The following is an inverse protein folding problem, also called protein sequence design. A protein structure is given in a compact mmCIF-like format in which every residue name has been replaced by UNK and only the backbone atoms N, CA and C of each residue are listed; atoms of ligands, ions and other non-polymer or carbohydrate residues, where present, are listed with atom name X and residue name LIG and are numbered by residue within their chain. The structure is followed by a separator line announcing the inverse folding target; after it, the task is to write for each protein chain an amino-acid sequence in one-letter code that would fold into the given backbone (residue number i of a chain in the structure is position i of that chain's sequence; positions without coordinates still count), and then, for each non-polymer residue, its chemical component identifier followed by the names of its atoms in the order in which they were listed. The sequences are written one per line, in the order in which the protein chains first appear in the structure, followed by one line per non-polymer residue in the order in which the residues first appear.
data_IF_385135074182
#
_entry.id   IF_385135074182
#
_cell.length_a   1.000
_cell.length_b   1.000
_cell.length_c   1.000
_cell.angle_alpha   90.00
_cell.angle_beta   90.00
_cell.angle_gamma   90.00
#
_symmetry.space_group_name_H-M   'P 1'
#
loop_
_entity.id
_entity.type
_entity.pdbx_description
1 polymer ?
#
# COMPACT_ATOMS: atom_id res chain seq x y z
N UNK A 1 43.10 0.21 22.21
CA UNK A 1 42.53 0.45 22.87
C UNK A 1 41.58 -0.83 23.24
N UNK A 2 41.60 -1.11 25.23
CA UNK A 2 41.46 -2.27 24.86
C UNK A 2 39.96 -2.86 25.12
N UNK A 3 39.27 -3.92 24.70
CA UNK A 3 37.80 -4.54 24.58
C UNK A 3 37.48 -3.57 25.80
N UNK A 4 37.33 -3.61 26.79
CA UNK A 4 36.51 -2.62 27.77
C UNK A 4 36.19 -1.60 27.48
N UNK A 5 36.78 -1.32 26.85
CA UNK A 5 36.75 0.45 26.50
C UNK A 5 35.60 1.10 25.18
N UNK A 6 35.83 -0.46 24.34
CA UNK A 6 34.63 -0.42 23.54
C UNK A 6 33.15 -0.86 23.85
N UNK A 7 33.28 -1.74 25.00
CA UNK A 7 31.66 -2.62 25.52
C UNK A 7 31.03 -1.41 26.44
N UNK A 8 31.46 -0.47 26.70
CA UNK A 8 31.67 0.59 27.69
C UNK A 8 30.23 1.96 26.82
N UNK A 9 31.53 1.99 25.65
CA UNK A 9 30.84 3.00 24.70
C UNK A 9 29.77 2.14 23.58
N UNK A 10 29.65 0.74 23.51
CA UNK A 10 28.46 0.12 22.70
C UNK A 10 27.27 0.37 23.97
N UNK A 11 27.39 0.02 25.31
CA UNK A 11 26.48 -0.04 26.21
C UNK A 11 25.53 1.19 26.27
N UNK A 12 26.20 2.22 26.44
CA UNK A 12 25.61 3.97 26.92
C UNK A 12 25.35 3.72 24.68
N UNK A 13 25.65 3.89 24.16
CA UNK A 13 25.15 4.14 22.49
C UNK A 13 23.51 3.06 22.72
N UNK A 14 23.44 1.75 23.17
CA UNK A 14 22.54 0.86 23.06
C UNK A 14 21.01 2.16 24.52
N UNK A 15 21.48 2.60 25.34
CA UNK A 15 20.83 3.33 26.12
C UNK A 15 20.34 4.44 25.58
N UNK A 16 21.35 5.34 24.63
CA UNK A 16 20.74 6.21 24.34
C UNK A 16 19.78 5.66 23.19
N UNK A 17 19.83 4.65 22.50
CA UNK A 17 18.80 4.54 21.37
C UNK A 17 17.34 3.93 22.14
N UNK A 18 17.55 3.13 23.05
CA UNK A 18 16.58 2.85 23.54
C UNK A 18 15.51 4.22 24.27
N UNK A 19 16.14 5.06 24.55
CA UNK A 19 15.50 6.40 25.51
C UNK A 19 15.49 7.08 24.37
N UNK A 20 15.84 7.46 23.16
CA UNK A 20 14.98 8.29 21.67
C UNK A 20 14.25 7.41 21.31
N UNK A 21 13.95 6.28 21.39
CA UNK A 21 12.76 5.39 20.63
C UNK A 21 11.21 5.78 21.64
N UNK A 22 11.95 5.53 23.13
CA UNK A 22 10.85 5.61 24.16
C UNK A 22 10.59 7.20 23.67
N UNK A 23 10.96 8.24 23.75
CA UNK A 23 10.69 9.42 23.63
C UNK A 23 10.10 9.79 22.11
N UNK A 24 10.28 9.25 20.94
CA UNK A 24 9.69 9.38 20.06
C UNK A 24 8.31 8.92 19.76
N UNK A 25 7.77 7.08 20.73
CA UNK A 25 6.40 6.36 21.23
C UNK A 25 5.85 7.81 22.15
N UNK A 26 6.45 8.37 22.66
CA UNK A 26 5.69 9.56 23.61
C UNK A 26 5.18 10.56 23.17
N UNK A 27 5.96 10.90 21.85
CA UNK A 27 5.72 12.40 21.34
C UNK A 27 3.97 12.31 20.65
N UNK A 28 4.36 10.78 19.84
CA UNK A 28 2.99 11.10 18.85
C UNK A 28 1.56 11.50 19.46
N UNK A 29 1.36 11.02 20.80
CA UNK A 29 0.07 10.79 21.62
C UNK A 29 -0.69 12.31 22.04
N UNK A 30 0.15 13.31 21.69
CA UNK A 30 -0.27 14.70 22.16
C UNK A 30 -1.21 15.72 21.34
N UNK A 31 -1.61 15.31 19.97
CA UNK A 31 -2.06 15.71 19.20
C UNK A 31 -3.61 15.00 18.18
N UNK A 32 -4.30 13.93 19.14
CA UNK A 32 -5.46 13.29 18.79
C UNK A 32 -6.20 14.24 19.40
N UNK A 33 -7.50 14.68 18.96
CA UNK A 33 -8.52 15.44 20.15
C UNK A 33 -8.32 14.59 21.26
N UNK A 34 -8.75 15.46 22.77
CA UNK A 34 -9.44 15.02 23.45
C UNK A 34 -10.79 15.18 23.63
N UNK A 35 -11.61 14.07 23.17
CA UNK A 35 -12.92 14.26 23.30
C UNK A 35 -13.55 12.46 23.39
N UNK A 36 -13.83 12.15 24.31
CA UNK A 36 -14.22 10.80 25.01
C UNK A 36 -13.42 9.72 25.21
N UNK A 37 -13.21 9.33 26.33
CA UNK A 37 -13.24 7.79 27.20
C UNK A 37 -12.25 8.18 27.96
N UNK A 38 -13.53 8.41 29.29
CA UNK A 38 -13.02 7.86 30.67
C UNK A 38 -13.43 6.54 30.92
N UNK A 39 -12.76 5.69 30.33
CA UNK A 39 -12.52 4.06 30.79
C UNK A 39 -11.47 3.30 29.73
N UNK A 40 -10.54 3.09 29.81
CA UNK A 40 -9.79 1.64 29.58
C UNK A 40 -8.03 1.64 29.90
N UNK A 41 -7.31 1.34 30.69
CA UNK A 41 -6.26 1.39 31.04
C UNK A 41 -5.13 1.05 29.92
N UNK A 42 -4.32 1.99 30.39
CA UNK A 42 -2.88 2.39 29.36
C UNK A 42 -2.25 1.06 29.51
N UNK A 43 -2.90 -0.19 29.64
CA UNK A 43 -1.48 -1.35 29.25
C UNK A 43 -1.46 -2.04 27.61
N UNK A 44 -2.58 -1.44 27.17
CA UNK A 44 -3.42 -2.54 26.20
C UNK A 44 -3.13 -1.70 24.85
N UNK A 45 -2.77 -0.38 24.69
CA UNK A 45 -2.33 0.45 23.31
C UNK A 45 -1.17 0.14 22.49
N UNK A 46 -0.34 -0.50 22.90
CA UNK A 46 1.11 -0.31 22.50
C UNK A 46 0.70 -1.65 21.82
N UNK A 47 0.23 -2.99 21.73
CA UNK A 47 0.73 -4.21 21.28
C UNK A 47 -0.53 -3.77 19.83
N UNK A 48 -1.50 -2.91 20.02
CA UNK A 48 -2.51 -3.14 18.96
C UNK A 48 -2.21 -2.35 17.46
N UNK A 49 -1.26 -1.29 17.82
CA UNK A 49 -0.50 -0.74 16.97
C UNK A 49 0.29 -1.24 16.16
N UNK A 50 1.64 -1.88 16.41
CA UNK A 50 2.19 -3.06 15.74
C UNK A 50 1.29 -4.22 15.09
N UNK A 51 -0.25 -4.29 15.42
CA UNK A 51 -0.51 -5.81 14.81
C UNK A 51 -1.33 -4.75 13.59
N UNK A 52 -1.86 -3.64 13.44
CA UNK A 52 -2.61 -2.94 12.67
C UNK A 52 -1.39 -2.59 11.46
N UNK A 53 -0.18 -2.20 11.93
CA UNK A 53 0.96 -1.72 10.23
C UNK A 53 0.87 -3.42 9.82
N UNK A 54 0.95 -4.27 10.27
CA UNK A 54 1.13 -6.15 9.81
C UNK A 54 0.43 -6.18 8.95
N UNK A 55 -1.14 -6.39 9.88
CA UNK A 55 -2.25 -6.69 8.77
C UNK A 55 -2.21 -5.85 7.15
N UNK A 56 -2.03 -4.20 7.58
CA UNK A 56 -2.37 -3.79 6.43
C UNK A 56 -1.44 -3.81 5.63
N UNK A 57 0.18 -4.35 5.92
CA UNK A 57 0.90 -4.87 4.85
C UNK A 57 0.47 -6.46 3.82
N UNK A 58 0.25 -7.10 5.12
CA UNK A 58 0.01 -8.67 4.64
C UNK A 58 -1.41 -8.32 3.24
N UNK A 59 -2.38 -7.78 3.88
CA UNK A 59 -3.33 -8.29 2.53
C UNK A 59 -3.53 -7.68 1.08
N UNK A 60 -2.36 -6.62 0.98
CA UNK A 60 -2.28 -5.47 0.02
C UNK A 60 -1.57 -6.57 -1.19
N UNK A 61 -0.30 -6.97 -0.30
CA UNK A 61 0.88 -8.16 -0.95
C UNK A 61 -0.12 -9.40 -1.40
N UNK A 62 -0.87 -9.92 -0.60
CA UNK A 62 -1.30 -11.24 -1.06
C UNK A 62 -2.21 -10.98 -1.90
N UNK A 63 -2.93 -9.69 -1.94
CA UNK A 63 -3.66 -9.92 -2.97
C UNK A 63 -3.17 -8.89 -4.65
N UNK A 64 -2.24 -8.74 -4.70
CA UNK A 64 -1.34 -8.20 -5.57
C UNK A 64 -1.09 -9.78 -6.26
N UNK A 65 -0.43 -10.84 -5.05
CA UNK A 65 0.42 -11.95 -5.96
C UNK A 65 -0.71 -13.43 -6.32
N UNK A 66 -1.90 -13.19 -5.72
CA UNK A 66 -3.34 -13.67 -6.24
C UNK A 66 -3.49 -13.19 -7.68
N UNK A 67 -3.70 -12.15 -7.65
CA UNK A 67 -4.21 -11.61 -9.54
C UNK A 67 -2.79 -12.21 -10.40
N UNK A 68 -1.84 -11.87 -10.25
CA UNK A 68 -0.50 -12.13 -11.01
C UNK A 68 -0.23 -13.91 -11.28
N UNK A 69 -0.81 -14.66 -10.01
CA UNK A 69 -0.58 -15.95 -10.66
C UNK A 69 -1.93 -16.44 -11.08
N UNK A 70 -2.82 -15.70 -11.25
CA UNK A 70 -4.33 -16.61 -11.95
C UNK A 70 -3.81 -15.70 -13.44
N UNK A 71 -3.28 -14.78 -13.57
CA UNK A 71 -2.96 -14.68 -15.62
C UNK A 71 -2.28 -15.46 -16.25
N UNK A 72 -1.25 -16.19 -14.83
CA UNK A 72 -0.53 -17.08 -15.50
C UNK A 72 -0.64 -18.60 -15.71
N UNK A 73 -1.77 -19.04 -14.83
CA UNK A 73 -2.39 -20.60 -15.41
C UNK A 73 -3.32 -20.58 -16.83
N UNK A 74 -3.20 -21.16 -17.80
CA UNK A 74 -3.99 -21.92 -18.67
C UNK A 74 -4.57 -22.81 -18.69
N UNK A 75 -5.96 -23.18 -18.67
CA UNK A 75 -6.82 -24.40 -18.66
C UNK A 75 -6.40 -25.53 -19.83
N UNK A 76 -5.66 -26.65 -19.37
CA UNK A 76 -5.49 -27.68 -20.19
C UNK A 76 -6.60 -28.53 -20.88
N UNK A 77 -6.28 -28.91 -21.36
CA UNK A 77 -7.04 -30.05 -21.98
C UNK A 77 -8.00 -30.93 -21.47
N UNK A 78 -7.37 -31.46 -20.66
CA UNK A 78 -8.44 -31.76 -18.79
C UNK A 78 -9.19 -31.36 -18.17
N UNK A 79 -9.13 -29.90 -18.18
CA UNK A 79 -10.10 -28.83 -17.65
C UNK A 79 -9.55 -28.37 -16.08
N UNK A 80 -7.86 -28.92 -15.99
CA UNK A 80 -7.32 -28.55 -14.97
C UNK A 80 -6.27 -27.57 -15.05
N UNK A 81 -5.97 -26.51 -14.62
CA UNK A 81 -5.17 -24.94 -14.73
C UNK A 81 -3.78 -25.53 -14.25
N UNK A 82 -3.49 -25.66 -15.29
CA UNK A 82 -1.53 -25.89 -15.51
C UNK A 82 -1.01 -24.13 -15.55
N UNK A 83 0.22 -24.28 -14.80
CA UNK A 83 1.08 -23.13 -14.97
C UNK A 83 1.70 -22.82 -16.43
N UNK A 84 1.28 -21.88 -17.02
CA UNK A 84 1.94 -21.91 -18.69
C UNK A 84 3.08 -22.11 -18.64
N UNK A 85 4.11 -23.11 -18.73
CA UNK A 85 5.73 -23.48 -18.98
C UNK A 85 6.21 -22.46 -19.95
N UNK A 86 6.92 -21.67 -19.40
CA UNK A 86 7.94 -20.31 -19.79
C UNK A 86 8.77 -21.47 -20.99
N UNK A 87 8.40 -21.44 -22.14
CA UNK A 87 9.97 -22.41 -23.00
C UNK A 87 11.15 -21.36 -22.73
N UNK A 88 10.92 -20.60 -22.44
CA UNK A 88 12.01 -19.37 -22.34
C UNK A 88 12.81 -19.89 -20.87
N UNK A 89 12.43 -20.44 -20.12
CA UNK A 89 13.47 -20.90 -18.61
C UNK A 89 14.10 -22.05 -18.93
N UNK A 90 15.29 -21.43 -19.26
CA UNK A 90 16.55 -22.40 -19.67
C UNK A 90 17.19 -23.47 -18.33
N UNK A 91 17.71 -24.45 -18.58
CA UNK A 91 18.02 -25.15 -17.24
C UNK A 91 19.10 -24.15 -15.92
N UNK A 92 19.28 -24.29 -14.45
CA UNK A 92 19.66 -24.09 -14.27
C UNK A 92 21.11 -23.94 -14.30
N UNK A 93 21.63 -22.79 -14.40
CA UNK A 93 23.21 -21.98 -14.35
C UNK A 93 23.91 -23.06 -13.27
N UNK A 94 24.70 -23.99 -13.86
CA UNK A 94 25.29 -24.37 -12.90
C UNK A 94 26.87 -23.89 -13.10
N UNK A 95 26.93 -23.01 -11.58
CA UNK A 95 28.12 -22.62 -11.06
C UNK A 95 29.21 -22.84 -10.77
N UNK A 96 30.21 -23.61 -11.95
CA UNK A 96 31.12 -24.50 -11.89
C UNK A 96 32.13 -23.07 -11.05
N UNK A 97 32.45 -23.66 -9.73
CA UNK A 97 32.88 -23.13 -8.38
C UNK A 97 34.60 -23.38 -8.92
N UNK A 98 34.75 -23.27 -10.02
CA UNK A 98 36.92 -23.62 -10.24
C UNK A 98 37.39 -23.04 -8.73
N UNK A 99 38.02 -24.24 -8.46
CA UNK A 99 38.91 -23.55 -6.64
C UNK A 99 39.89 -23.49 -7.47
N UNK A 100 40.55 -21.90 -7.07
CA UNK A 100 41.30 -21.57 -7.20
C UNK A 100 43.28 -22.10 -6.38
N UNK A 101 43.97 -23.05 -7.22
CA UNK A 101 45.03 -23.46 -6.74
C UNK A 101 46.02 -22.17 -7.22
N UNK A 102 46.10 -21.35 -6.27
CA UNK A 102 47.43 -20.66 -5.97
C UNK A 102 48.35 -20.45 -6.98
N UNK A 103 48.00 -19.04 -7.59
CA UNK A 103 48.98 -18.59 -8.94
C UNK A 103 49.23 -17.39 -8.42
N UNK A 104 50.56 -17.19 -8.64
CA UNK A 104 51.66 -16.10 -8.16
C UNK A 104 51.40 -14.94 -9.24
N UNK A 105 51.30 -13.55 -8.13
CA UNK A 105 51.26 -12.18 -8.38
C UNK A 105 52.28 -12.05 -9.32
N UNK A 106 51.93 -11.35 -10.54
CA UNK A 106 52.24 -10.26 -11.24
C UNK A 106 51.84 -9.19 -12.09
N UNK A 107 50.35 -9.65 -12.01
CA UNK A 107 49.25 -8.61 -12.96
C UNK A 107 48.61 -7.66 -11.69
N UNK A 108 48.29 -6.68 -11.73
CA UNK A 108 46.44 -6.43 -10.62
C UNK A 108 45.13 -7.24 -11.46
N UNK A 109 44.91 -8.04 -10.57
CA UNK A 109 43.59 -9.00 -10.98
C UNK A 109 42.83 -7.79 -11.44
N UNK A 110 42.05 -7.72 -12.32
CA UNK A 110 40.99 -7.16 -12.97
C UNK A 110 39.30 -7.31 -11.98
N UNK A 111 38.78 -6.22 -11.79
CA UNK A 111 37.64 -5.83 -10.78
C UNK A 111 36.79 -6.48 -10.88
N UNK A 112 36.39 -7.55 -10.16
CA UNK A 112 35.13 -8.38 -10.33
C UNK A 112 33.90 -7.50 -11.20
N UNK A 113 33.70 -8.22 -12.39
CA UNK A 113 32.58 -7.96 -12.70
C UNK A 113 31.20 -8.98 -12.17
N UNK A 114 30.95 -8.37 -11.49
CA UNK A 114 29.46 -8.98 -10.72
C UNK A 114 28.33 -8.09 -11.72
N UNK A 115 28.05 -9.21 -13.17
CA UNK A 115 26.69 -8.86 -13.70
C UNK A 115 25.74 -9.48 -13.07
N UNK A 116 25.33 -8.47 -12.11
CA UNK A 116 24.21 -8.73 -11.39
C UNK A 116 22.62 -8.90 -12.33
N UNK A 117 22.05 -9.83 -12.81
CA UNK A 117 21.25 -9.65 -14.11
C UNK A 117 19.97 -9.49 -13.25
N UNK A 118 19.46 -10.12 -12.32
CA UNK A 118 18.39 -9.16 -11.13
C UNK A 118 18.34 -9.06 -10.11
N UNK A 119 18.73 -7.72 -9.97
CA UNK A 119 18.14 -7.20 -8.52
C UNK A 119 17.18 -7.17 -7.50
N UNK A 120 15.76 -7.81 -7.94
CA UNK A 120 14.48 -7.95 -7.21
C UNK A 120 15.09 -9.19 -6.26
N UNK A 121 15.22 -10.68 -7.65
CA UNK A 121 15.40 -11.68 -6.98
C UNK A 121 16.15 -11.69 -6.06
N UNK A 122 17.90 -11.15 -6.11
CA UNK A 122 18.57 -11.00 -4.76
C UNK A 122 17.71 -10.66 -3.27
N UNK A 123 17.44 -9.17 -3.43
CA UNK A 123 16.29 -8.64 -2.42
C UNK A 123 15.07 -9.95 -1.83
N UNK A 124 14.25 -10.85 -2.34
CA UNK A 124 13.75 -11.79 -2.49
C UNK A 124 14.40 -12.67 -1.39
N UNK A 125 15.62 -12.97 -2.06
CA UNK A 125 16.10 -14.34 -1.58
C UNK A 125 16.86 -14.23 -0.17
N UNK A 126 17.39 -12.59 -0.07
CA UNK A 126 18.16 -12.16 0.84
C UNK A 126 17.05 -11.77 1.94
N UNK A 127 15.72 -11.54 1.87
CA UNK A 127 14.46 -11.32 2.81
C UNK A 127 13.88 -13.11 3.75
N UNK A 128 14.22 -13.40 2.35
CA UNK A 128 13.69 -15.09 2.95
C UNK A 128 15.04 -15.62 3.89
N UNK A 129 16.05 -15.35 3.69
CA UNK A 129 17.14 -15.87 4.73
C UNK A 129 17.22 -15.19 6.02
N UNK A 130 16.62 -13.87 6.25
CA UNK A 130 16.54 -12.91 7.02
C UNK A 130 15.32 -13.64 7.84
N UNK A 131 14.10 -13.57 6.92
CA UNK A 131 13.14 -14.62 8.25
C UNK A 131 13.04 -16.29 8.07
N UNK A 132 14.26 -16.74 7.52
CA UNK A 132 14.68 -18.38 7.93
C UNK A 132 15.12 -18.11 9.53
N UNK A 133 16.28 -16.92 10.25
CA UNK A 133 17.26 -16.95 10.98
C UNK A 133 18.62 -17.39 10.34
N UNK A 134 18.69 -18.02 9.06
CA UNK A 134 19.87 -18.22 8.88
C UNK A 134 20.65 -16.94 8.77
N UNK A 135 21.62 -17.40 9.65
CA UNK A 135 23.09 -16.61 10.51
C UNK A 135 23.39 -16.12 9.27
N UNK A 136 23.40 -14.67 8.84
CA UNK A 136 24.38 -13.97 7.84
C UNK A 136 25.87 -13.66 8.25
N UNK A 137 26.60 -14.02 7.88
CA UNK A 137 27.75 -13.88 8.21
C UNK A 137 28.52 -12.72 7.16
N UNK A 138 27.95 -11.49 7.41
CA UNK A 138 28.61 -10.46 6.98
C UNK A 138 29.77 -9.97 7.42
N UNK A 139 31.43 -10.25 6.99
CA UNK A 139 32.16 -9.71 7.32
C UNK A 139 32.56 -8.63 6.35
N UNK A 140 31.86 -7.45 6.66
CA UNK A 140 32.29 -6.12 6.49
C UNK A 140 33.71 -5.37 6.65
N UNK A 141 34.35 -5.36 5.73
CA UNK A 141 35.32 -4.47 6.01
C UNK A 141 35.62 -3.08 5.73
N UNK A 142 35.48 -2.41 6.64
CA UNK A 142 34.98 -1.03 6.61
C UNK A 142 36.17 -0.24 6.65
N UNK A 143 36.24 0.75 6.59
CA UNK A 143 37.34 1.77 6.91
C UNK A 143 37.12 2.84 7.80
N UNK A 144 37.54 3.36 9.21
CA UNK A 144 36.79 3.80 9.88
C UNK A 144 35.85 5.15 9.63
N UNK A 145 36.43 5.71 8.62
CA UNK A 145 36.11 6.91 7.80
C UNK A 145 34.70 6.78 6.99
N UNK A 146 34.44 5.90 6.34
CA UNK A 146 33.05 5.40 5.68
C UNK A 146 31.71 4.69 6.77
N UNK A 147 32.42 4.65 8.35
CA UNK A 147 31.16 4.35 8.56
C UNK A 147 30.51 5.46 9.24
N UNK A 148 31.20 6.64 9.50
CA UNK A 148 30.55 8.02 9.32
C UNK A 148 30.33 8.24 8.79
N UNK A 149 29.83 8.14 7.26
CA UNK A 149 29.62 9.01 6.51
C UNK A 149 28.17 7.92 6.25
N UNK A 150 28.20 6.83 6.84
CA UNK A 150 27.10 5.39 6.43
C UNK A 150 26.26 6.28 7.48
N UNK A 151 26.74 6.20 8.78
CA UNK A 151 25.78 6.49 9.93
C UNK A 151 25.40 7.67 9.81
N UNK A 152 26.17 8.60 8.81
CA UNK A 152 24.85 10.37 8.99
C UNK A 152 23.97 10.32 7.61
N UNK A 153 24.10 9.47 6.36
CA UNK A 153 23.25 9.12 5.88
C UNK A 153 22.14 8.11 6.37
N UNK A 154 22.03 7.09 7.59
CA UNK A 154 21.71 7.08 8.17
C UNK A 154 20.66 7.34 8.94
N UNK A 155 20.94 8.25 9.73
CA UNK A 155 20.75 9.05 10.75
C UNK A 155 19.99 10.20 9.80
N UNK A 156 20.32 10.89 8.65
CA UNK A 156 19.57 11.65 7.83
C UNK A 156 18.14 11.20 7.33
N UNK A 157 18.23 9.80 6.81
CA UNK A 157 17.14 9.33 6.78
C UNK A 157 16.33 8.90 7.82
N UNK A 158 16.82 8.65 8.90
CA UNK A 158 15.91 7.63 10.19
C UNK A 158 15.20 9.26 10.82
N UNK A 159 15.69 10.58 10.67
CA UNK A 159 15.30 11.91 10.97
C UNK A 159 15.15 12.93 9.86
N UNK A 160 14.71 12.22 8.93
CA UNK A 160 14.54 13.24 7.58
C UNK A 160 13.22 13.21 7.41
N UNK A 161 12.62 14.71 7.80
CA UNK A 161 11.56 15.35 7.42
C UNK A 161 11.16 16.57 8.49
N UNK A 162 11.60 15.96 9.84
CA UNK A 162 11.62 17.12 10.95
C UNK A 162 12.81 17.66 11.20
N UNK A 163 13.01 18.76 11.72
CA UNK A 163 14.53 19.57 11.64
C UNK A 163 15.13 18.86 12.62
N UNK A 164 16.12 18.43 12.32
CA UNK A 164 17.25 17.45 13.21
C UNK A 164 17.64 18.95 14.11
N UNK A 165 16.80 19.14 15.44
CA UNK A 165 17.76 20.01 16.49
C UNK A 165 18.81 19.05 17.10
N UNK A 166 19.72 19.62 16.18
CA UNK A 166 21.39 18.44 17.04
C UNK A 166 21.12 19.35 18.43
N UNK A 167 21.23 18.26 19.35
CA UNK A 167 21.16 18.79 20.88
C UNK A 167 22.66 19.35 21.29
N UNK A 168 22.50 20.47 21.58
CA UNK A 168 23.69 21.49 22.09
C UNK A 168 24.40 21.07 23.29
N UNK A 169 24.98 19.55 22.92
CA UNK A 169 25.65 18.63 23.87
C UNK A 169 27.46 19.34 23.91
N UNK A 170 27.63 19.63 22.97
CA UNK A 170 28.86 20.28 22.98
C UNK A 170 29.50 21.24 23.51
N UNK A 171 29.90 21.63 24.82
CA UNK A 171 30.52 23.21 25.02
C UNK A 171 31.05 23.55 24.61
N UNK A 172 32.59 22.97 23.46
CA UNK A 172 33.26 24.00 22.91
C UNK A 172 32.74 24.37 21.63
N UNK A 173 31.83 23.91 21.20
CA UNK A 173 31.42 24.15 20.16
C UNK A 173 30.27 25.97 20.53
N UNK A 174 31.19 27.20 21.13
CA UNK A 174 30.70 27.86 21.38
C UNK A 174 30.23 28.73 19.53
N UNK A 175 29.18 28.17 19.11
CA UNK A 175 28.15 29.02 18.09
C UNK A 175 27.94 30.28 18.69
N UNK A 176 28.77 31.52 18.43
CA UNK A 176 28.84 33.28 18.76
C UNK A 176 26.70 33.28 18.44
N UNK A 177 26.67 33.46 19.24
CA UNK A 177 24.66 34.21 19.32
C UNK A 177 25.25 35.06 18.60
N UNK A 178 25.32 36.01 17.49
CA UNK A 178 24.31 36.66 16.49
C UNK A 178 23.20 35.91 16.34
N UNK A 179 22.06 36.85 17.25
CA UNK A 179 20.69 36.37 17.01
C UNK A 179 20.56 37.02 15.74
N UNK A 180 20.48 35.96 15.03
CA UNK A 180 19.69 36.22 13.87
C UNK A 180 18.03 35.44 13.71
N UNK A 181 17.35 36.42 14.32
CA UNK A 181 15.99 36.30 14.78
C UNK A 181 15.76 34.98 13.56
N UNK A 182 15.54 33.46 14.27
CA UNK A 182 14.78 32.86 13.24
C UNK A 182 13.45 32.92 13.16
N UNK A 183 13.45 33.99 11.75
CA UNK A 183 12.01 34.35 11.31
C UNK A 183 11.33 33.91 11.28
N UNK A 184 10.08 33.27 12.33
CA UNK A 184 9.09 32.36 12.49
C UNK A 184 8.86 32.19 10.88
N UNK A 185 8.39 31.26 10.06
CA UNK A 185 8.13 31.26 9.20
C UNK A 185 7.46 31.88 8.64
N UNK A 186 7.26 33.41 7.89
CA UNK A 186 6.36 33.43 7.43
C UNK A 186 4.86 32.85 7.18
N UNK A 187 4.55 32.70 7.09
CA UNK A 187 3.24 31.36 6.75
C UNK A 187 3.20 31.95 5.60
N UNK A 188 4.04 30.39 4.72
CA UNK A 188 3.85 30.88 2.78
C UNK A 188 2.60 31.06 2.26
N UNK A 189 2.43 32.42 1.58
CA UNK A 189 0.46 31.95 1.53
C UNK A 189 0.59 31.16 0.85
N UNK A 190 -0.71 30.15 1.43
CA UNK A 190 -1.67 29.56 1.03
C UNK A 190 -1.77 29.40 -0.27
N UNK A 191 -1.07 28.38 -1.25
CA UNK A 191 -1.26 28.65 -2.70
C UNK A 191 -2.43 28.16 -3.10
N UNK A 192 -3.54 29.54 -3.25
CA UNK A 192 -4.59 28.85 -3.81
C UNK A 192 -4.79 28.78 -5.32
N UNK A 193 -5.24 27.40 -5.34
CA UNK A 193 -5.15 27.34 -7.37
C UNK A 193 -6.28 27.06 -7.64
N UNK A 194 -6.46 28.05 -8.37
CA UNK A 194 -7.75 28.04 -9.19
C UNK A 194 -7.85 26.43 -10.44
N UNK A 195 -8.88 26.13 -9.81
CA UNK A 195 -9.54 24.60 -10.39
C UNK A 195 -10.92 24.53 -10.69
N UNK A 196 -10.75 23.76 -11.77
CA UNK A 196 -12.43 23.24 -11.91
C UNK A 196 -12.48 21.70 -11.46
N UNK A 197 -13.52 21.10 -10.73
CA UNK A 197 -14.34 19.84 -10.32
C UNK A 197 -14.94 19.61 -10.87
N UNK A 198 -15.27 18.62 -11.11
CA UNK A 198 -16.82 17.54 -11.78
C UNK A 198 -16.47 16.60 -10.45
N UNK A 199 -17.90 16.89 -10.61
CA UNK A 199 -18.35 15.67 -9.10
C UNK A 199 -19.80 15.47 -8.91
N UNK A 200 -20.54 14.78 -8.51
CA UNK A 200 -22.13 14.45 -7.79
C UNK A 200 -22.34 15.34 -6.30
N UNK A 201 -22.84 16.63 -6.76
CA UNK A 201 -23.40 17.20 -5.27
C UNK A 201 -24.03 16.41 -4.83
N UNK A 202 -23.83 16.52 -3.33
CA UNK A 202 -24.24 16.20 -2.43
C UNK A 202 -24.79 17.48 -1.05
N UNK A 203 -26.05 17.51 -0.28
CA UNK A 203 -25.69 18.08 1.28
C UNK A 203 -25.75 17.55 2.15
N UNK A 204 -25.83 17.84 2.88
CA UNK A 204 -25.85 17.32 4.47
C UNK A 204 -26.91 17.73 4.70
N UNK A 205 -27.66 17.30 5.97
CA UNK A 205 -28.35 17.80 7.06
C UNK A 205 -28.07 18.53 8.18
N UNK A 206 -26.94 19.23 8.53
CA UNK A 206 -26.47 20.01 9.62
C UNK A 206 -26.99 21.68 9.37
N UNK A 207 -26.80 21.66 10.59
CA UNK A 207 -27.20 23.11 10.58
C UNK A 207 -26.00 23.81 10.98
N UNK A 208 -24.81 24.86 10.05
CA UNK A 208 -25.32 25.29 8.63
C UNK A 208 -25.58 24.07 7.81
N UNK A 209 -26.09 24.38 6.34
CA UNK A 209 -25.73 23.16 5.50
C UNK A 209 -24.91 23.16 4.80
N UNK A 210 -24.06 22.22 4.75
CA UNK A 210 -23.06 21.93 3.76
C UNK A 210 -23.13 21.18 2.59
N UNK A 211 -22.07 21.53 1.72
CA UNK A 211 -22.39 21.15 0.23
C UNK A 211 -21.19 20.44 0.14
N UNK A 212 -21.40 19.27 -0.71
CA UNK A 212 -19.95 18.54 -0.97
C UNK A 212 -20.22 18.03 -2.57
N UNK A 213 -19.22 18.05 -2.91
CA UNK A 213 -18.68 17.85 -4.68
C UNK A 213 -18.02 16.23 -4.18
N UNK A 214 -18.55 15.03 -4.22
CA UNK A 214 -18.08 14.08 -4.73
C UNK A 214 -17.81 13.64 -6.06
N UNK A 215 -16.18 13.58 -6.01
CA UNK A 215 -15.77 13.72 -7.23
C UNK A 215 -15.65 12.03 -8.19
N UNK A 216 -14.85 12.32 -9.24
CA UNK A 216 -14.45 10.09 -10.10
C UNK A 216 -13.80 9.70 -8.92
N UNK A 217 -12.62 11.17 -7.85
CA UNK A 217 -11.66 10.08 -6.96
C UNK A 217 -11.84 9.78 -6.06
N UNK A 218 -13.76 9.36 -5.76
CA UNK A 218 -14.40 9.37 -4.12
C UNK A 218 -14.01 9.88 -3.31
N UNK A 219 -13.08 11.31 -3.62
CA UNK A 219 -13.23 12.16 -2.96
C UNK A 219 -14.12 13.39 -2.66
N UNK A 220 -14.63 13.32 -1.34
CA UNK A 220 -15.71 14.70 -1.07
C UNK A 220 -14.73 15.68 -1.09
N UNK A 221 -15.03 16.65 -1.87
CA UNK A 221 -14.55 18.11 -1.26
C UNK A 221 -16.05 19.28 -0.75
N UNK A 222 -15.36 19.81 0.04
CA UNK A 222 -16.69 20.96 0.41
C UNK A 222 -16.63 22.08 -0.01
N UNK A 223 -17.82 22.62 -0.76
CA UNK A 223 -17.86 23.41 -1.20
C UNK A 223 -17.77 25.08 -0.44
N UNK A 224 -17.87 26.34 -0.21
CA UNK A 224 -17.62 27.15 -0.06
C UNK A 224 -18.59 28.14 -0.88
N UNK A 225 -19.66 28.47 -0.68
CA UNK A 225 -20.74 29.24 -1.98
C UNK A 225 -21.11 30.38 -1.58
N UNK A 226 -20.36 31.50 -2.19
CA UNK A 226 -20.64 32.69 -2.45
C UNK A 226 -22.48 33.15 -2.06
N UNK A 227 -23.44 34.07 -1.25
CA UNK A 227 -24.15 34.44 -0.61
C UNK A 227 -24.78 34.50 -2.51
N UNK A 228 -26.26 33.87 -2.44
CA UNK A 228 -26.95 34.22 -3.84
C UNK A 228 -26.74 33.27 -4.52
N UNK A 229 -26.34 32.00 -4.44
CA UNK A 229 -26.10 30.80 -5.22
C UNK A 229 -27.27 29.77 -4.29
N UNK A 230 -28.15 29.39 -5.34
CA UNK A 230 -28.90 28.27 -4.88
C UNK A 230 -28.54 26.81 -5.38
N UNK A 231 -27.89 26.07 -4.91
CA UNK A 231 -27.81 24.62 -5.17
C UNK A 231 -28.73 23.28 -4.95
N UNK A 232 -29.78 23.88 -4.23
CA UNK A 232 -30.74 23.39 -3.58
C UNK A 232 -31.40 22.50 -5.14
N UNK A 233 -31.28 23.01 -6.26
CA UNK A 233 -31.87 21.81 -7.65
C UNK A 233 -30.70 21.47 -8.32
N UNK A 234 -29.62 21.65 -7.89
CA UNK A 234 -28.22 20.42 -8.24
C UNK A 234 -28.10 19.69 -7.50
N UNK A 235 -28.79 19.41 -5.94
CA UNK A 235 -28.41 18.36 -5.59
C UNK A 235 -28.51 16.93 -6.24
N UNK A 236 -27.71 16.38 -6.14
CA UNK A 236 -27.79 14.81 -6.95
C UNK A 236 -27.80 14.51 -8.38
N UNK A 237 -27.36 15.66 -9.12
CA UNK A 237 -26.81 16.12 -10.18
C UNK A 237 -24.82 16.20 -10.62
N UNK A 238 -25.33 16.11 -11.79
CA UNK A 238 -23.65 15.92 -12.19
C UNK A 238 -22.91 17.22 -11.99
N UNK A 239 -22.23 18.50 -12.04
CA UNK A 239 -21.71 19.67 -11.82
C UNK A 239 -20.76 19.97 -11.93
N UNK A 240 -20.10 20.71 -12.70
CA UNK A 240 -18.74 21.64 -12.75
C UNK A 240 -18.72 22.65 -12.03
N UNK A 241 -17.53 22.65 -10.60
CA UNK A 241 -17.41 23.71 -10.05
C UNK A 241 -16.37 24.53 -10.22
N UNK A 242 -16.30 25.66 -10.41
CA UNK A 242 -14.81 26.42 -10.91
C UNK A 242 -14.59 27.64 -9.78
N UNK A 243 -13.45 27.34 -9.07
CA UNK A 243 -13.00 28.11 -7.85
C UNK A 243 -11.94 27.85 -7.77
N UNK A 244 -11.28 28.58 -6.50
CA UNK A 244 -9.81 28.33 -5.75
C UNK A 244 -9.90 27.29 -4.88
N UNK A 245 -9.34 26.50 -5.12
CA UNK A 245 -9.05 25.08 -4.15
C UNK A 245 -8.15 25.08 -3.31
N UNK A 246 -8.21 24.63 -1.90
CA UNK A 246 -7.76 24.65 -0.65
C UNK A 246 -7.31 23.03 -0.65
N UNK A 247 -5.94 22.49 -1.09
CA UNK A 247 -5.84 21.48 -1.45
C UNK A 247 -5.53 20.44 0.34
N UNK A 248 -5.38 21.71 1.46
CA UNK A 248 -4.99 21.26 3.21
C UNK A 248 -6.36 20.80 3.25
N UNK A 249 -7.17 22.02 3.26
CA UNK A 249 -8.85 21.54 4.07
C UNK A 249 -9.94 21.39 2.89
N UNK A 250 -9.59 20.54 1.83
CA UNK A 250 -10.27 19.96 0.99
C UNK A 250 -11.62 20.88 0.78
N UNK A 251 -11.34 21.96 0.61
CA UNK A 251 -12.70 23.41 0.23
C UNK A 251 -11.85 23.83 -0.83
N UNK A 252 -13.31 24.02 -1.67
CA UNK A 252 -13.53 24.91 -3.19
C UNK A 252 -14.42 25.52 -2.68
N UNK A 253 -13.45 27.69 -2.59
CA UNK A 253 -14.50 28.39 -2.97
C UNK A 253 -14.80 28.70 -4.07
N UNK A 254 -16.10 28.59 -3.74
CA UNK A 254 -16.88 28.49 -5.59
C UNK A 254 -17.15 29.75 -6.43
N UNK A 255 -16.83 29.40 -7.40
CA UNK A 255 -16.54 31.12 -8.24
C UNK A 255 -17.73 30.68 -9.50
N UNK A 256 -17.86 29.74 -10.15
CA UNK A 256 -18.88 29.83 -11.11
C UNK A 256 -19.23 27.97 -10.99
N UNK A 257 -20.89 27.96 -11.19
CA UNK A 257 -21.35 26.47 -11.44
C UNK A 257 -21.96 25.95 -12.46
N UNK A 258 -21.84 24.80 -13.36
CA UNK A 258 -22.62 24.88 -14.50
C UNK A 258 -22.90 22.93 -14.22
N UNK A 259 -24.47 22.64 -14.81
CA UNK A 259 -25.22 21.59 -14.48
C UNK A 259 -24.54 20.84 -15.62
N UNK A 260 -23.79 19.73 -15.71
CA UNK A 260 -23.33 18.51 -16.51
C UNK A 260 -24.28 17.31 -16.91
N UNK A 261 -25.43 17.50 -16.45
CA UNK A 261 -26.59 16.51 -16.50
C UNK A 261 -26.99 17.49 -18.27
N UNK A 262 -26.51 17.39 -19.28
CA UNK A 262 -27.32 17.11 -20.25
C UNK A 262 -27.99 15.90 -20.56
N UNK A 263 -28.96 15.84 -19.92
CA UNK A 263 -30.04 15.00 -20.73
C UNK A 263 -29.82 15.07 -21.84
N UNK A 264 -29.60 13.88 -22.77
CA UNK A 264 -29.99 13.65 -23.91
C UNK A 264 -31.12 14.38 -24.64
N UNK A 265 -31.74 15.27 -24.60
CA UNK A 265 -33.20 15.91 -25.11
C UNK A 265 -33.52 15.20 -26.66
N UNK A 266 -32.64 14.60 -26.94
CA UNK A 266 -32.48 13.46 -28.38
C UNK A 266 -33.37 12.46 -27.77
N UNK A 267 -34.32 11.88 -28.04
CA UNK A 267 -34.76 10.93 -27.81
C UNK A 267 -33.70 9.78 -29.15
N UNK A 268 -33.35 8.68 -28.65
CA UNK A 268 -32.47 7.77 -29.19
C UNK A 268 -33.52 7.01 -29.81
N UNK A 269 -34.34 7.01 -30.84
CA UNK A 269 -35.10 5.97 -31.68
C UNK A 269 -34.87 4.57 -31.33
N UNK A 270 -35.48 3.84 -30.34
CA UNK A 270 -35.19 2.70 -30.04
C UNK A 270 -35.48 1.96 -31.81
N UNK A 271 -34.75 0.81 -32.18
CA UNK A 271 -34.71 0.29 -33.56
C UNK A 271 -36.27 -0.72 -33.22
N UNK A 272 -37.40 -0.48 -33.91
CA UNK A 272 -38.18 -1.01 -33.78
C UNK A 272 -37.81 -1.75 -34.70
N UNK A 273 -37.59 -3.59 -34.21
CA UNK A 273 -37.51 -4.45 -34.79
C UNK A 273 -38.66 -4.88 -35.37
N UNK A 274 -38.95 -4.66 -36.33
CA UNK A 274 -40.08 -5.50 -37.53
C UNK A 274 -39.76 -6.85 -36.65
N UNK A 275 -41.03 -7.54 -36.46
CA UNK A 275 -41.09 -9.05 -36.19
C UNK A 275 -40.97 -10.17 -37.53
N UNK A 276 -40.06 -10.31 -37.03
CA UNK A 276 -39.73 -11.38 -38.40
C UNK A 276 -40.67 -12.71 -37.89
N UNK A 277 -41.40 -13.21 -39.51
CA UNK A 277 -41.84 -13.73 -39.63
C UNK A 277 -41.86 -15.36 -38.98
N UNK A 278 -42.52 -15.61 -37.60
CA UNK A 278 -42.65 -17.13 -37.18
C UNK A 278 -42.04 -17.78 -37.95
N UNK A 279 -41.39 -18.94 -38.19
CA UNK A 279 -41.04 -20.15 -39.40
C UNK A 279 -42.15 -20.88 -39.34
N UNK A 280 -42.76 -21.18 -40.27
CA UNK A 280 -43.75 -22.01 -40.36
C UNK A 280 -43.36 -23.38 -39.85
N UNK A 281 -43.60 -24.22 -38.94
CA UNK A 281 -43.17 -25.54 -38.36
C UNK A 281 -43.21 -26.69 -39.00
N UNK A 282 -42.50 -27.01 -39.95
CA UNK A 282 -42.41 -28.21 -40.62
C UNK A 282 -42.49 -29.48 -39.50
N UNK A 283 -43.30 -30.12 -39.85
CA UNK A 283 -43.88 -31.51 -39.25
C UNK A 283 -42.75 -32.27 -38.88
N UNK A 284 -42.48 -32.30 -37.78
CA UNK A 284 -40.93 -33.56 -37.21
C UNK A 284 -41.83 -34.48 -37.75
N UNK A 285 -41.23 -35.61 -38.37
CA UNK A 285 -41.43 -37.28 -38.20
C UNK A 285 -41.35 -37.43 -36.91
N UNK A 286 -42.64 -38.04 -36.25
CA UNK A 286 -43.01 -39.26 -34.87
C UNK A 286 -41.78 -40.27 -34.86
N UNK A 287 -40.79 -40.03 -34.13
CA UNK A 287 -40.19 -41.19 -33.86
C UNK A 287 -40.51 -41.74 -32.56
N UNK A 288 -40.93 -42.92 -32.96
CA UNK A 288 -41.42 -43.97 -31.59
C UNK A 288 -40.03 -44.30 -30.47
N UNK A 289 -40.29 -44.18 -29.31
CA UNK A 289 -39.67 -44.37 -28.62
C UNK A 289 -39.02 -46.03 -28.17
N UNK A 290 -37.90 -46.28 -28.29
CA UNK A 290 -37.39 -47.64 -28.15
C UNK A 290 -37.21 -47.37 -26.17
N UNK A 291 -38.69 -48.96 -25.35
CA UNK A 291 -38.16 -48.53 -24.34
C UNK A 291 -37.06 -49.44 -23.83
N UNK A 292 -35.57 -48.22 -22.89
CA UNK A 292 -34.48 -49.53 -22.67
C UNK A 292 -34.58 -49.79 -21.05
N UNK A 293 -34.17 -50.97 -21.11
CA UNK A 293 -34.62 -51.74 -19.62
C UNK A 293 -34.09 -50.95 -18.67
N UNK A 294 -34.68 -50.41 -17.57
CA UNK A 294 -33.87 -50.25 -16.17
C UNK A 294 -33.45 -50.96 -15.45
N UNK A 295 -32.02 -51.11 -15.37
CA UNK A 295 -31.53 -51.54 -14.09
C UNK A 295 -31.41 -51.12 -12.54
N UNK A 296 -32.34 -52.20 -11.84
CA UNK A 296 -32.00 -51.25 -10.48
C UNK A 296 -30.62 -51.48 -9.68
N UNK A 297 -30.69 -50.30 -9.09
CA UNK A 297 -29.35 -50.13 -8.31
C UNK A 297 -29.34 -50.67 -7.32
N UNK A 298 -28.23 -51.40 -6.91
CA UNK A 298 -27.70 -52.30 -5.63
C UNK A 298 -27.51 -51.07 -4.54
N UNK A 299 -28.07 -51.12 -3.21
CA UNK A 299 -27.95 -50.53 -2.25
C UNK A 299 -26.75 -51.02 -1.21
N UNK A 300 -25.63 -50.11 -0.93
CA UNK A 300 -24.99 -50.65 -0.20
C UNK A 300 -24.95 -49.77 1.26
N UNK A 301 -25.35 -50.40 2.16
CA UNK A 301 -25.30 -49.84 3.40
C UNK A 301 -23.54 -49.18 3.81
N UNK A 302 -24.13 -47.67 4.23
CA UNK A 302 -22.91 -46.46 5.61
C UNK A 302 -22.83 -47.21 6.94
N UNK A 303 -21.89 -47.26 6.94
CA UNK A 303 -21.17 -47.63 8.57
C UNK A 303 -21.31 -46.11 8.77
N UNK A 304 -22.36 -46.21 10.19
CA UNK A 304 -22.49 -45.26 11.40
C UNK A 304 -20.97 -45.09 12.58
N UNK A 305 -20.27 -44.14 11.71
CA UNK A 305 -19.65 -43.68 13.08
C UNK A 305 -19.99 -42.92 14.40
N UNK A 306 -20.02 -43.52 15.84
CA UNK A 306 -19.89 -42.76 16.47
C UNK A 306 -19.21 -42.32 17.49
N UNK A 307 -19.24 -40.46 17.17
CA UNK A 307 -18.44 -39.93 18.09
C UNK A 307 -18.69 -39.73 19.31
N UNK A 308 -18.54 -40.02 20.50
CA UNK A 308 -18.61 -40.05 22.01
C UNK A 308 -18.17 -38.86 22.28
N UNK A 309 -18.90 -37.61 23.04
CA UNK A 309 -18.42 -36.53 23.21
C UNK A 309 -18.20 -36.61 24.96
N UNK A 310 -16.74 -36.23 25.34
CA UNK A 310 -16.28 -36.41 26.57
C UNK A 310 -16.27 -34.73 26.98
N UNK A 311 -16.60 -34.60 28.70
CA UNK A 311 -17.25 -34.04 29.15
C UNK A 311 -15.91 -33.29 29.69
N UNK A 312 -14.99 -32.13 29.85
CA UNK A 312 -14.39 -31.65 31.08
C UNK A 312 -14.52 -30.05 31.11
#
# INVERSE_FOLDING_TARGET
MGRKKLEKVWGNALVFLASLFHSFLAGTSKGWGQEESSAFGTGRKQNLVLIFIYTFMEEDILGQIKSENAKKQVRGSGGKFVSKVDPTKLPPISVTTNNPTSVSTTNPPDLVSLKITNPLVYIKYWWKRIMANEGLDMRIKVKPLTIFGVALILFSLAFGLGGVVLPTFFPWMKFNDGTTATASPTSQPQILKDTALKGTLTKTNTNPVKFYLITTSTEAVTLEIPVGFNLISLVGKRILAVGSYDSKNKVLEVEDIQDLEVLSTTPVPIPTVTPTPKPTETANPTITPTSTPILEPTIIPTPQSTESLEIN
#
